data_IF_128635137566
#
_entry.id   IF_128635137566
#
_cell.length_a   1.000
_cell.length_b   1.000
_cell.length_c   1.000
_cell.angle_alpha   90.00
_cell.angle_beta   90.00
_cell.angle_gamma   90.00
#
_symmetry.space_group_name_H-M   'P 1'
#
loop_
_entity.id
_entity.type
_entity.pdbx_description
1 polymer ?
#
# COMPACT_ATOMS: atom_id res chain seq x y z
N UNK A 1 -9.81 17.32 -10.73
CA UNK A 1 -8.68 18.83 -10.69
C UNK A 1 -7.56 17.86 -10.87
N UNK A 2 -6.27 18.62 -11.20
CA UNK A 2 -5.30 17.35 -11.96
C UNK A 2 -4.14 17.31 -10.42
N UNK A 3 -3.71 16.06 -10.03
CA UNK A 3 -3.19 15.60 -9.02
C UNK A 3 -1.74 15.63 -9.70
N UNK A 4 -0.80 16.50 -8.64
CA UNK A 4 0.61 17.42 -8.86
C UNK A 4 1.14 16.26 -8.41
N UNK A 5 2.65 15.96 -9.32
CA UNK A 5 3.71 15.21 -8.70
C UNK A 5 4.31 15.49 -7.53
N UNK A 6 5.14 14.95 -6.93
CA UNK A 6 5.60 15.27 -5.44
C UNK A 6 6.58 16.62 -5.94
N UNK A 7 7.32 15.90 -6.65
CA UNK A 7 8.59 17.29 -7.63
C UNK A 7 7.84 18.56 -7.50
N UNK A 8 6.69 18.52 -8.83
CA UNK A 8 5.81 19.54 -8.80
C UNK A 8 5.52 20.41 -7.42
N UNK A 9 5.01 19.28 -6.16
CA UNK A 9 4.96 20.32 -5.35
C UNK A 9 6.09 20.65 -4.49
N UNK A 10 7.02 19.85 -4.53
CA UNK A 10 8.53 20.72 -4.22
C UNK A 10 8.79 21.86 -4.65
N UNK A 11 8.95 21.83 -6.20
CA UNK A 11 9.23 23.56 -6.48
C UNK A 11 7.83 24.12 -6.21
N UNK A 12 6.56 23.94 -6.34
CA UNK A 12 5.64 25.44 -5.46
C UNK A 12 5.81 25.51 -4.33
N UNK A 13 6.45 24.71 -3.48
CA UNK A 13 7.68 25.57 -1.64
C UNK A 13 8.66 26.15 -2.05
N UNK A 14 9.55 25.90 -3.04
CA UNK A 14 10.58 26.48 -3.11
C UNK A 14 10.33 27.88 -3.67
N UNK A 15 9.25 27.97 -4.70
CA UNK A 15 8.53 29.26 -5.28
C UNK A 15 8.46 29.73 -4.46
N UNK A 16 7.49 29.67 -3.27
CA UNK A 16 6.99 30.45 -2.33
C UNK A 16 5.54 30.50 -2.76
N UNK A 17 5.25 29.64 -3.48
CA UNK A 17 3.77 30.02 -3.94
C UNK A 17 2.57 28.90 -3.45
N UNK A 18 2.01 29.42 -2.64
CA UNK A 18 1.19 28.90 -1.95
C UNK A 18 -0.13 28.84 -2.78
N UNK A 19 -0.29 27.69 -3.49
CA UNK A 19 -1.65 27.77 -4.19
C UNK A 19 -2.79 28.11 -3.48
N UNK A 20 -3.84 29.02 -4.26
CA UNK A 20 -5.13 29.14 -4.22
C UNK A 20 -5.78 27.54 -3.65
N UNK A 21 -6.34 27.94 -2.40
CA UNK A 21 -6.90 26.73 -2.04
C UNK A 21 -8.24 25.96 -2.51
N UNK A 22 -8.52 26.47 -3.65
CA UNK A 22 -9.33 25.81 -5.12
C UNK A 22 -8.73 25.21 -6.21
N UNK A 23 -7.84 24.92 -6.31
CA UNK A 23 -7.17 24.33 -7.12
C UNK A 23 -6.32 22.79 -7.09
N UNK A 24 -5.90 22.47 -5.71
CA UNK A 24 -5.23 21.40 -5.51
C UNK A 24 -6.50 20.36 -4.82
N UNK A 25 -6.34 19.25 -4.82
CA UNK A 25 -6.93 18.06 -4.38
C UNK A 25 -6.90 18.25 -2.61
N UNK A 26 -7.62 17.53 -1.87
CA UNK A 26 -7.28 17.39 -0.43
C UNK A 26 -6.54 16.38 -0.47
N UNK A 27 -6.38 15.78 -1.30
CA UNK A 27 -4.48 14.66 -0.83
C UNK A 27 -3.34 15.57 -0.90
N UNK A 28 -3.26 16.50 -2.47
CA UNK A 28 -2.12 17.54 -2.56
C UNK A 28 -2.09 18.34 -1.56
N UNK A 29 -2.97 18.97 -0.73
CA UNK A 29 -3.33 19.85 0.32
C UNK A 29 -2.36 19.54 1.45
N UNK A 30 -3.07 18.26 1.84
CA UNK A 30 -2.57 17.27 3.16
C UNK A 30 -0.55 16.88 2.81
N UNK A 31 -0.47 16.34 1.37
CA UNK A 31 1.32 16.36 1.58
C UNK A 31 1.92 17.75 1.26
N UNK A 32 1.44 18.65 0.70
CA UNK A 32 1.74 20.39 0.94
C UNK A 32 2.03 20.96 2.60
N UNK A 33 1.24 20.47 3.18
CA UNK A 33 1.45 20.79 4.58
C UNK A 33 2.37 20.06 4.92
N UNK A 34 2.54 18.66 4.96
CA UNK A 34 3.32 17.70 5.48
C UNK A 34 4.86 18.39 5.23
N UNK A 35 5.31 18.82 4.14
CA UNK A 35 6.07 19.20 3.45
C UNK A 35 7.03 20.34 4.11
N UNK A 36 5.37 21.49 4.50
CA UNK A 36 5.85 22.39 5.25
C UNK A 36 6.19 22.11 6.62
N UNK A 37 5.76 21.51 7.04
CA UNK A 37 6.18 20.93 8.58
C UNK A 37 7.36 20.67 8.54
N UNK A 38 7.54 19.61 7.70
CA UNK A 38 8.84 18.89 7.77
C UNK A 38 10.44 20.02 6.82
N UNK A 39 10.40 21.36 6.46
CA UNK A 39 11.18 22.10 5.80
C UNK A 39 11.13 23.21 7.38
N UNK A 40 9.52 23.24 7.56
CA UNK A 40 9.99 24.00 9.20
C UNK A 40 11.20 23.18 10.26
N UNK A 41 11.07 22.22 10.39
CA UNK A 41 11.54 21.35 11.21
C UNK A 41 12.75 21.04 10.92
N UNK A 42 13.51 21.08 9.79
CA UNK A 42 14.69 20.94 9.71
C UNK A 42 15.12 22.56 9.60
N UNK A 43 14.85 23.55 8.77
CA UNK A 43 15.35 24.74 9.17
C UNK A 43 15.61 25.18 10.40
N UNK A 44 15.09 24.51 11.78
CA UNK A 44 15.92 24.76 12.73
C UNK A 44 16.62 23.94 13.43
N UNK A 45 17.98 24.52 13.58
CA UNK A 45 19.00 23.56 13.91
C UNK A 45 19.25 23.03 15.46
N UNK A 46 19.35 21.51 15.93
CA UNK A 46 18.87 20.40 16.64
C UNK A 46 19.85 20.93 17.86
N UNK A 47 19.29 21.12 19.50
CA UNK A 47 19.68 21.30 20.15
C UNK A 47 20.39 20.46 20.43
N UNK A 48 20.78 19.43 20.15
CA UNK A 48 21.33 18.41 20.72
C UNK A 48 22.27 17.57 19.09
N UNK A 49 23.37 17.35 18.88
CA UNK A 49 24.04 17.29 17.69
C UNK A 49 22.70 15.43 17.17
N UNK A 50 23.31 15.20 16.08
CA UNK A 50 22.08 14.20 15.07
C UNK A 50 23.05 12.81 15.75
N UNK A 51 22.11 12.06 15.87
CA UNK A 51 23.17 10.64 16.48
C UNK A 51 23.87 9.76 14.63
N UNK A 52 24.70 9.51 15.24
CA UNK A 52 25.61 9.46 13.84
C UNK A 52 25.60 8.22 12.95
N UNK A 53 24.24 7.05 13.44
CA UNK A 53 23.13 6.66 12.18
C UNK A 53 21.67 7.39 12.13
N UNK A 54 21.89 8.27 12.40
CA UNK A 54 20.65 8.89 12.02
C UNK A 54 19.70 8.85 10.62
N UNK A 55 20.96 9.42 9.73
CA UNK A 55 20.37 9.53 8.32
C UNK A 55 20.34 7.60 7.90
N UNK A 56 20.87 6.82 8.35
CA UNK A 56 20.67 5.68 7.94
C UNK A 56 19.57 4.99 8.31
N UNK A 57 18.89 5.11 10.03
CA UNK A 57 18.06 5.03 10.78
C UNK A 57 16.38 5.43 9.74
N UNK A 58 16.55 6.91 9.27
CA UNK A 58 15.67 7.54 8.41
C UNK A 58 15.20 7.20 7.09
N UNK A 59 16.51 6.54 6.50
CA UNK A 59 16.16 5.77 5.37
C UNK A 59 15.76 4.83 5.33
N UNK A 60 16.12 3.84 6.19
CA UNK A 60 15.69 2.34 6.45
C UNK A 60 14.09 2.90 7.18
N UNK A 61 13.65 3.57 7.31
CA UNK A 61 12.19 3.81 8.09
C UNK A 61 11.46 4.08 6.83
N UNK A 62 12.35 5.32 5.99
CA UNK A 62 11.55 4.91 4.45
C UNK A 62 11.15 4.33 3.49
N UNK A 63 12.59 3.33 3.58
CA UNK A 63 12.19 2.40 2.61
C UNK A 63 11.21 1.01 3.28
N UNK A 64 11.38 1.17 4.56
CA UNK A 64 10.25 0.23 4.98
C UNK A 64 9.10 0.25 4.65
N UNK A 65 8.58 1.95 4.49
CA UNK A 65 7.32 2.75 4.43
C UNK A 65 6.84 2.37 2.94
N UNK A 66 7.54 2.72 1.92
CA UNK A 66 7.81 2.69 0.88
C UNK A 66 7.50 1.00 0.22
N UNK A 67 8.30 0.49 0.40
CA UNK A 67 7.85 -1.05 0.08
C UNK A 67 7.35 -1.57 0.75
N UNK A 68 6.36 -1.69 1.81
CA UNK A 68 5.51 -1.68 2.56
C UNK A 68 3.93 -1.64 1.39
N UNK A 69 4.12 -0.49 1.28
CA UNK A 69 2.44 -0.11 0.55
C UNK A 69 2.58 -0.58 -1.10
N UNK A 70 3.73 -1.33 -1.66
CA UNK A 70 3.84 -1.99 -2.72
C UNK A 70 3.86 -3.30 -2.64
N UNK A 71 4.37 -4.28 -1.47
CA UNK A 71 4.21 -5.22 -0.82
C UNK A 71 2.43 -5.82 -1.09
N UNK A 72 1.55 -4.43 0.04
CA UNK A 72 -0.06 -5.18 0.05
C UNK A 72 -0.33 -5.10 -1.10
N UNK A 73 -0.72 -4.50 -2.28
CA UNK A 73 -0.63 -3.90 -3.61
C UNK A 73 -0.62 -5.45 -4.29
N UNK A 74 0.94 -5.93 -4.22
CA UNK A 74 1.39 -7.00 -5.03
C UNK A 74 0.90 -8.37 -4.51
N UNK A 75 0.69 -8.45 -3.11
CA UNK A 75 0.36 -9.27 -2.10
C UNK A 75 -1.78 -9.83 -2.62
N UNK A 76 -2.30 -8.60 -3.03
CA UNK A 76 -3.17 -8.80 -2.89
C UNK A 76 -3.80 -8.84 -4.66
N UNK A 77 -2.86 -8.48 -5.41
CA UNK A 77 -2.81 -9.24 -6.88
C UNK A 77 -2.43 -10.31 -7.01
N UNK A 78 -1.44 -11.50 -5.92
CA UNK A 78 -0.97 -12.71 -5.63
C UNK A 78 -2.57 -13.49 -5.30
N UNK A 79 -3.04 -13.29 -4.31
CA UNK A 79 -4.54 -13.53 -4.30
C UNK A 79 -5.57 -13.15 -5.30
N UNK A 80 -5.45 -11.89 -5.97
CA UNK A 80 -6.76 -12.18 -7.29
C UNK A 80 -6.07 -12.97 -8.29
N UNK A 81 -4.69 -13.28 -8.48
CA UNK A 81 -4.48 -14.00 -9.91
C UNK A 81 -4.74 -15.78 -8.98
N UNK A 82 -4.23 -16.38 -7.63
CA UNK A 82 -5.01 -16.94 -7.15
C UNK A 82 -6.57 -17.34 -7.31
N UNK A 83 -7.45 -17.10 -6.89
CA UNK A 83 -8.83 -16.52 -6.90
C UNK A 83 -9.21 -16.53 -9.11
N UNK A 84 -8.37 -15.97 -9.54
CA UNK A 84 -8.76 -15.79 -11.45
C UNK A 84 -8.34 -17.11 -11.80
N UNK A 85 -6.96 -17.78 -11.23
CA UNK A 85 -6.58 -18.66 -11.86
C UNK A 85 -7.89 -20.39 -11.36
N UNK A 86 -8.25 -20.30 -10.55
CA UNK A 86 -9.37 -21.56 -10.04
C UNK A 86 -10.64 -20.95 -10.96
N UNK A 87 -11.13 -19.65 -11.09
CA UNK A 87 -11.86 -19.43 -11.67
C UNK A 87 -11.98 -19.89 -13.32
N UNK A 88 -10.91 -19.44 -13.58
CA UNK A 88 -10.68 -19.98 -15.22
C UNK A 88 -10.73 -21.51 -15.48
N UNK A 89 -9.68 -21.89 -14.49
CA UNK A 89 -9.96 -23.91 -14.06
C UNK A 89 -11.31 -23.88 -14.68
N UNK A 90 -12.12 -23.30 -13.62
CA UNK A 90 -13.63 -24.16 -13.35
C UNK A 90 -13.90 -23.84 -14.74
N UNK A 91 -14.22 -22.21 -15.43
CA UNK A 91 -14.99 -21.92 -16.16
C UNK A 91 -14.15 -22.73 -17.90
N UNK A 92 -13.23 -23.37 -18.05
CA UNK A 92 -12.55 -24.14 -18.94
C UNK A 92 -13.11 -25.70 -19.20
N UNK A 93 -12.82 -26.07 -17.60
CA UNK A 93 -13.68 -27.43 -17.39
C UNK A 93 -15.36 -27.50 -17.42
N UNK A 94 -15.62 -26.30 -17.57
CA UNK A 94 -17.36 -26.73 -17.83
C UNK A 94 -18.14 -26.19 -19.08
N UNK A 95 -16.63 -25.39 -19.61
CA UNK A 95 -17.06 -25.30 -21.12
C UNK A 95 -17.26 -26.60 -21.99
N UNK A 96 -16.42 -27.09 -21.90
CA UNK A 96 -15.16 -28.50 -22.47
C UNK A 96 -16.25 -29.63 -21.66
N UNK A 97 -16.63 -30.21 -20.61
CA UNK A 97 -17.22 -30.75 -19.89
C UNK A 97 -17.93 -30.38 -19.02
N UNK A 98 -19.15 -30.30 -18.49
CA UNK A 98 -20.05 -29.85 -17.27
C UNK A 98 -19.40 -30.63 -16.30
N UNK A 99 -19.69 -31.81 -16.70
CA UNK A 99 -19.36 -33.08 -15.07
C UNK A 99 -18.09 -32.98 -14.84
N UNK A 100 -16.99 -32.00 -15.60
CA UNK A 100 -15.85 -32.22 -15.22
C UNK A 100 -16.40 -30.75 -14.32
N UNK A 101 -16.50 -29.74 -14.69
CA UNK A 101 -16.64 -28.39 -14.05
C UNK A 101 -17.18 -28.94 -12.38
N UNK A 102 -18.41 -29.29 -12.42
CA UNK A 102 -19.24 -30.05 -11.18
C UNK A 102 -17.88 -30.69 -10.46
N UNK A 103 -17.33 -31.46 -10.33
CA UNK A 103 -16.21 -32.47 -10.22
C UNK A 103 -15.47 -31.24 -9.29
N UNK A 104 -14.84 -30.63 -10.36
CA UNK A 104 -13.73 -29.95 -9.81
C UNK A 104 -14.04 -28.33 -8.69
N UNK A 105 -15.74 -27.93 -9.01
CA UNK A 105 -16.06 -27.44 -8.38
C UNK A 105 -16.39 -28.06 -7.22
N UNK A 106 -16.78 -28.91 -7.01
CA UNK A 106 -17.10 -29.95 -5.96
C UNK A 106 -15.94 -30.45 -4.52
N UNK A 107 -14.88 -31.04 -5.67
CA UNK A 107 -13.49 -30.71 -4.93
C UNK A 107 -13.11 -29.88 -3.95
N UNK A 108 -13.09 -28.06 -4.55
CA UNK A 108 -12.89 -26.84 -4.47
C UNK A 108 -13.79 -26.80 -2.89
N UNK A 109 -15.03 -27.20 -3.16
CA UNK A 109 -15.73 -26.74 -1.68
C UNK A 109 -15.84 -27.31 -0.23
N UNK A 110 -15.26 -28.71 -1.17
CA UNK A 110 -15.02 -29.84 -0.17
C UNK A 110 -13.71 -29.38 1.39
N UNK A 111 -12.94 -28.38 0.18
CA UNK A 111 -12.38 -27.75 0.81
C UNK A 111 -11.91 -26.20 1.27
N UNK A 112 -13.24 -25.77 1.36
CA UNK A 112 -13.53 -24.49 1.37
C UNK A 112 -13.12 -23.69 2.89
N UNK A 113 -13.38 -25.15 4.40
CA UNK A 113 -12.89 -24.61 5.35
C UNK A 113 -11.15 -23.96 5.34
N UNK A 114 -10.30 -24.88 4.45
CA UNK A 114 -9.02 -25.05 4.84
C UNK A 114 -8.80 -23.45 3.78
N UNK A 115 -9.62 -23.24 2.52
CA UNK A 115 -9.22 -22.05 1.94
C UNK A 115 -10.11 -21.05 2.69
N UNK A 116 -10.98 -20.96 3.15
CA UNK A 116 -11.67 -19.65 4.32
C UNK A 116 -10.03 -19.20 5.32
N UNK A 117 -9.12 -20.52 6.15
CA UNK A 117 -8.46 -20.44 7.15
C UNK A 117 -6.94 -20.12 6.17
N UNK A 118 -7.02 -20.15 5.21
CA UNK A 118 -5.63 -19.81 4.74
C UNK A 118 -5.70 -18.32 4.31
N UNK A 119 -6.96 -17.69 3.49
CA UNK A 119 -7.88 -16.88 3.03
C UNK A 119 -7.53 -15.67 4.53
N UNK A 120 -7.97 -16.17 5.46
CA UNK A 120 -8.11 -15.36 6.54
C UNK A 120 -6.94 -15.44 7.25
N UNK A 121 -5.94 -16.30 7.45
CA UNK A 121 -4.85 -16.10 7.75
C UNK A 121 -3.51 -15.17 6.69
N UNK A 122 -3.19 -15.55 6.15
CA UNK A 122 -3.02 -14.18 5.03
C UNK A 122 -3.71 -12.92 5.09
N UNK A 123 -5.33 -12.91 4.96
CA UNK A 123 -5.38 -11.19 5.03
C UNK A 123 -5.15 -10.62 6.71
N UNK A 124 -5.51 -11.48 8.14
CA UNK A 124 -4.47 -11.49 9.00
C UNK A 124 -3.33 -11.07 9.09
N UNK A 125 -2.50 -12.27 8.33
CA UNK A 125 -1.44 -11.44 8.36
C UNK A 125 -0.64 -10.00 7.87
N UNK A 126 -1.20 -9.84 7.22
CA UNK A 126 -1.48 -8.28 6.24
C UNK A 126 -1.80 -7.27 6.90
N UNK A 127 -3.33 -7.67 8.02
CA UNK A 127 -3.47 -6.34 8.29
C UNK A 127 -2.58 -5.86 9.86
N UNK A 128 -1.93 -7.20 10.43
CA UNK A 128 -1.57 -7.16 11.73
C UNK A 128 0.04 -6.28 11.20
N UNK A 129 0.59 -7.10 10.10
CA UNK A 129 2.16 -5.84 9.68
C UNK A 129 1.56 -4.55 9.78
N UNK A 130 0.13 -3.89 8.97
CA UNK A 130 -0.25 -2.49 8.49
C UNK A 130 -0.06 -2.46 9.87
N UNK A 131 -1.31 -2.84 11.29
CA UNK A 131 -1.55 -2.30 12.55
C UNK A 131 -0.33 -1.89 13.09
N UNK A 132 0.50 -2.76 13.58
CA UNK A 132 1.90 -2.36 14.21
C UNK A 132 2.81 -1.50 13.48
N UNK A 133 2.39 -0.86 12.69
CA UNK A 133 3.45 0.31 12.01
C UNK A 133 2.32 1.30 12.35
N UNK A 134 1.41 1.65 12.42
CA UNK A 134 0.39 2.61 12.87
C UNK A 134 0.62 2.98 14.51
N UNK A 135 1.17 2.28 15.31
CA UNK A 135 1.26 2.29 16.67
C UNK A 135 2.69 2.66 16.97
N UNK A 136 3.68 2.82 15.81
CA UNK A 136 5.10 3.02 16.19
C UNK A 136 5.46 4.30 15.99
N UNK A 137 3.87 5.85 15.43
CA UNK A 137 3.82 6.96 15.87
C UNK A 137 3.43 7.40 16.37
#
# INVERSE_FOLDING_TARGET
>A
MKELDDDELQELLNNGLVPDNKTLSEEDKNNLLAYQNLFAALSTEPAEGLPMSFAANVRRKLLEQANRKSDLRFNLLALGIFAGGLTLAYGMLSLFSPESGDMFLNAIISFKWILLTLVAGFVGYLFIDQRLVKRSF
#
